data_IF_932040058971
#
_entry.id   IF_932040058971
#
_cell.length_a   1.000
_cell.length_b   1.000
_cell.length_c   1.000
_cell.angle_alpha   90.00
_cell.angle_beta   90.00
_cell.angle_gamma   90.00
#
_symmetry.space_group_name_H-M   'P 1'
#
loop_
_entity.id
_entity.type
_entity.pdbx_description
1 polymer ?
#
# COMPACT_ATOMS: atom_id res chain seq x y z
N UNK A 1 21.66 -22.46 25.43
CA UNK A 1 20.50 -22.56 24.25
C UNK A 1 18.94 -21.55 24.55
N UNK A 2 18.97 -20.88 23.86
CA UNK A 2 17.86 -19.75 23.80
C UNK A 2 16.15 -21.15 23.52
N UNK A 3 15.27 -20.50 24.01
CA UNK A 3 14.23 -21.25 23.29
C UNK A 3 13.89 -20.71 22.20
N UNK A 4 13.80 -21.41 21.08
CA UNK A 4 13.70 -20.95 19.67
C UNK A 4 12.20 -20.10 19.76
N UNK A 5 11.96 -19.09 19.14
CA UNK A 5 10.93 -18.08 19.06
C UNK A 5 9.81 -18.66 18.11
N UNK A 6 8.75 -18.56 17.81
CA UNK A 6 7.43 -19.38 17.00
C UNK A 6 6.96 -17.58 16.15
N UNK A 7 6.91 -17.48 14.95
CA UNK A 7 6.51 -16.51 13.86
C UNK A 7 5.10 -16.76 13.92
N UNK A 8 4.19 -15.78 14.53
CA UNK A 8 3.08 -15.65 14.73
C UNK A 8 1.90 -15.06 13.79
N UNK A 9 2.35 -14.12 13.03
CA UNK A 9 1.88 -13.37 11.83
C UNK A 9 3.00 -12.94 11.28
N UNK A 10 2.62 -12.42 10.16
CA UNK A 10 3.82 -11.28 8.94
C UNK A 10 2.59 -10.90 8.65
N UNK A 11 2.66 -9.17 8.30
CA UNK A 11 2.21 -7.88 7.94
C UNK A 11 3.24 -7.02 7.01
N UNK A 12 2.67 -7.03 6.14
CA UNK A 12 3.20 -6.12 5.00
C UNK A 12 2.73 -4.82 5.12
N UNK A 13 3.27 -3.85 4.85
CA UNK A 13 3.11 -2.26 4.41
C UNK A 13 3.14 -2.11 3.07
N UNK A 14 2.57 -2.30 2.12
CA UNK A 14 3.30 -2.23 0.85
C UNK A 14 3.25 -0.34 0.23
N UNK A 15 2.17 -0.17 0.77
CA UNK A 15 2.33 1.50 0.97
C UNK A 15 2.46 2.00 2.44
N UNK A 16 3.14 2.93 1.99
CA UNK A 16 4.10 3.92 3.41
C UNK A 16 2.49 4.58 4.08
N UNK A 17 2.53 4.28 5.28
CA UNK A 17 1.70 5.18 5.94
C UNK A 17 0.03 4.28 6.36
N UNK A 18 0.15 3.74 5.51
CA UNK A 18 -1.60 2.92 4.73
C UNK A 18 -1.63 1.73 5.86
N UNK A 19 -2.94 0.89 5.83
CA UNK A 19 -3.05 -0.10 6.54
C UNK A 19 -1.96 -1.79 6.19
N UNK A 20 -1.74 -2.48 6.96
CA UNK A 20 -1.09 -3.74 7.00
C UNK A 20 -1.91 -4.44 5.68
N UNK A 21 -1.48 -5.12 5.63
CA UNK A 21 -1.75 -6.61 4.85
C UNK A 21 -1.08 -7.87 5.66
N UNK A 22 -1.87 -8.47 6.42
CA UNK A 22 -1.66 -10.14 6.60
C UNK A 22 -1.45 -10.77 6.22
N UNK A 23 -0.38 -11.43 6.47
CA UNK A 23 -0.44 -13.09 5.68
C UNK A 23 0.16 -14.03 6.01
N UNK A 24 -0.14 -15.47 5.59
CA UNK A 24 0.41 -16.26 5.94
C UNK A 24 1.75 -16.70 5.73
N UNK A 25 2.41 -16.40 4.36
CA UNK A 25 3.72 -16.81 3.93
C UNK A 25 3.50 -15.43 3.25
N UNK A 26 5.22 -15.40 2.91
CA UNK A 26 5.59 -14.00 1.76
C UNK A 26 6.77 -14.32 1.25
N UNK A 27 6.72 -14.04 0.23
CA UNK A 27 7.99 -14.20 -0.65
C UNK A 27 9.17 -13.15 -0.55
N UNK A 28 10.31 -13.48 0.15
CA UNK A 28 11.72 -12.26 0.10
C UNK A 28 12.48 -11.87 -1.30
N UNK A 29 12.45 -10.51 -1.45
CA UNK A 29 12.92 -9.95 -1.83
C UNK A 29 14.57 -9.24 -1.81
N UNK A 30 15.03 -8.73 -2.56
CA UNK A 30 16.65 -8.09 -2.07
C UNK A 30 16.66 -7.30 -0.72
N UNK A 31 15.33 -6.99 -0.73
CA UNK A 31 15.36 -5.80 0.86
C UNK A 31 14.08 -6.26 1.96
N UNK A 32 14.00 -7.62 1.66
CA UNK A 32 13.69 -7.77 2.77
C UNK A 32 12.04 -8.53 2.30
N UNK A 33 10.51 -8.57 3.01
CA UNK A 33 9.38 -9.39 2.38
C UNK A 33 9.12 -8.33 1.11
N UNK A 34 9.24 -9.33 -0.17
CA UNK A 34 8.98 -8.52 -1.53
C UNK A 34 7.27 -7.08 -1.50
N UNK A 35 7.96 -6.51 -2.18
CA UNK A 35 7.16 -5.57 -1.72
C UNK A 35 6.29 -4.88 -0.63
N UNK A 36 7.05 -4.89 0.15
CA UNK A 36 7.09 -4.06 1.55
C UNK A 36 7.69 -2.93 1.30
N UNK A 37 6.85 -1.64 1.96
CA UNK A 37 7.11 -0.61 1.91
C UNK A 37 7.60 0.42 0.42
N UNK A 38 7.38 -0.26 -1.00
CA UNK A 38 7.71 0.34 -2.04
C UNK A 38 7.02 1.23 -2.51
N UNK A 39 5.85 1.42 -2.34
CA UNK A 39 5.14 2.57 -2.16
C UNK A 39 5.01 3.95 -1.05
N UNK A 40 4.25 5.07 -1.71
CA UNK A 40 3.78 6.44 -1.20
C UNK A 40 3.16 6.84 -1.79
N UNK A 41 1.86 7.89 -0.63
CA UNK A 41 1.14 8.91 -1.14
C UNK A 41 1.77 9.65 -1.25
N UNK A 42 2.06 10.91 -2.30
CA UNK A 42 2.69 12.16 -2.18
C UNK A 42 1.36 13.09 -2.25
N UNK A 43 1.46 14.20 -2.05
CA UNK A 43 0.86 15.51 -2.62
C UNK A 43 1.15 15.91 -4.02
N UNK A 44 0.42 17.06 -4.02
CA UNK A 44 0.73 17.64 -5.87
C UNK A 44 2.08 17.70 -5.96
N UNK A 45 2.80 18.64 -4.91
CA UNK A 45 4.04 18.82 -4.64
C UNK A 45 5.08 17.76 -4.92
N UNK A 46 5.00 16.62 -4.80
CA UNK A 46 5.49 15.42 -4.82
C UNK A 46 6.21 15.13 -3.02
N UNK A 47 5.60 15.78 -2.08
CA UNK A 47 5.76 15.61 -1.13
C UNK A 47 5.11 14.52 0.02
N UNK A 48 5.76 13.50 0.38
CA UNK A 48 5.45 12.50 1.03
C UNK A 48 4.04 12.52 2.79
N UNK A 49 3.38 11.92 1.93
CA UNK A 49 2.30 12.24 3.36
C UNK A 49 2.54 11.17 4.59
N UNK A 50 2.46 11.36 5.67
CA UNK A 50 2.68 10.45 6.76
C UNK A 50 1.38 10.38 7.31
N UNK A 51 1.13 9.26 8.10
CA UNK A 51 -0.02 8.84 9.21
C UNK A 51 0.21 9.77 10.33
N UNK A 52 1.04 10.25 10.60
CA UNK A 52 1.36 11.50 11.79
C UNK A 52 0.32 12.60 11.30
N UNK A 53 0.72 13.23 9.79
CA UNK A 53 -0.13 14.35 9.33
C UNK A 53 -1.02 14.25 8.77
N UNK A 54 -1.25 12.65 8.59
CA UNK A 54 -2.51 12.13 7.62
C UNK A 54 -3.11 10.92 8.45
N UNK A 55 -3.81 10.79 9.23
CA UNK A 55 -4.22 9.70 9.86
C UNK A 55 -5.38 9.23 9.21
N UNK A 56 -6.14 9.63 8.73
CA UNK A 56 -6.65 8.47 7.66
C UNK A 56 -6.22 8.02 6.42
N UNK A 57 -4.59 7.90 6.64
CA UNK A 57 -4.08 6.57 5.64
C UNK A 57 -4.21 5.49 6.14
N UNK A 58 -4.20 5.55 7.63
CA UNK A 58 -4.58 3.85 7.96
C UNK A 58 -5.67 3.56 7.34
N UNK A 59 -6.83 4.06 7.44
CA UNK A 59 -7.73 3.78 6.27
C UNK A 59 -7.90 3.09 5.06
N UNK A 60 -6.59 2.80 4.32
CA UNK A 60 -6.34 2.72 3.09
C UNK A 60 -5.79 1.04 3.29
N UNK A 61 -6.49 0.62 2.71
CA UNK A 61 -6.44 -1.06 2.94
C UNK A 61 -5.37 -1.84 1.20
N UNK A 62 -4.02 -1.55 1.35
CA UNK A 62 -3.47 -2.05 0.11
C UNK A 62 -3.51 -3.80 0.33
N UNK A 63 -3.73 -4.03 -0.95
CA UNK A 63 -3.25 -5.99 -1.36
C UNK A 63 -2.68 -6.05 -2.63
N UNK A 64 -1.89 -6.90 -2.30
CA UNK A 64 -0.55 -7.08 -3.58
C UNK A 64 -1.26 -8.80 -3.96
N UNK A 65 -1.38 -8.40 -5.37
CA UNK A 65 -2.24 -9.87 -5.96
C UNK A 65 -0.80 -10.21 -6.93
N UNK A 66 -0.12 -11.65 -6.43
CA UNK A 66 1.40 -11.29 -7.14
C UNK A 66 0.81 -12.26 -8.56
N UNK A 67 -0.05 -13.40 -8.65
CA UNK A 67 -0.87 -14.00 -9.91
C UNK A 67 -1.40 -13.07 -10.91
N UNK A 68 -2.04 -11.59 -10.20
CA UNK A 68 -2.09 -11.06 -11.47
C UNK A 68 -1.59 -9.95 -11.85
N UNK A 69 -0.04 -9.52 -11.09
CA UNK A 69 0.52 -8.79 -10.91
C UNK A 69 0.08 -7.15 -10.61
N UNK A 70 -0.97 -6.91 -10.09
CA UNK A 70 -1.29 -5.47 -9.19
C UNK A 70 -1.18 -5.31 -7.67
N UNK A 71 -1.40 -4.33 -7.82
CA UNK A 71 -1.36 -3.74 -6.14
C UNK A 71 -2.82 -2.95 -6.32
N UNK A 72 -4.20 -3.73 -5.50
CA UNK A 72 -4.98 -3.20 -5.25
C UNK A 72 -5.20 -2.38 -4.20
N UNK A 73 -5.71 -1.14 -4.11
CA UNK A 73 -5.98 0.15 -3.17
C UNK A 73 -7.54 0.45 -2.80
N UNK A 74 -7.85 -0.07 -1.84
CA UNK A 74 -9.02 -0.18 -1.36
C UNK A 74 -9.24 0.65 -0.12
N UNK A 75 -10.23 1.53 0.20
CA UNK A 75 -11.02 2.89 0.78
C UNK A 75 -12.46 2.76 1.10
N UNK A 76 -12.94 2.86 2.49
CA UNK A 76 -14.71 3.12 2.19
C UNK A 76 -15.32 3.96 1.50
N UNK A 77 -16.20 3.13 1.10
CA UNK A 77 -16.81 4.44 -0.22
C UNK A 77 -16.37 4.54 -1.34
N UNK A 78 -15.05 3.85 -1.69
CA UNK A 78 -14.31 4.11 -3.02
C UNK A 78 -14.77 3.10 -3.42
N UNK A 79 -14.35 3.02 -5.17
CA UNK A 79 -14.03 1.96 -6.23
C UNK A 79 -12.47 1.87 -5.62
N UNK A 80 -12.03 0.53 -5.76
CA UNK A 80 -10.80 0.30 -6.12
C UNK A 80 -10.27 0.22 -6.88
N UNK A 81 -8.59 1.52 -6.26
CA UNK A 81 -7.38 1.82 -7.63
C UNK A 81 -6.49 0.60 -7.97
N UNK A 82 -6.49 -0.20 -9.22
CA UNK A 82 -4.99 -1.07 -9.14
C UNK A 82 -3.71 -0.13 -10.06
N UNK A 83 -2.94 -0.42 -9.49
CA UNK A 83 -1.71 -0.27 -9.28
C UNK A 83 -0.69 -1.50 -10.27
N UNK A 84 -0.25 -1.71 -11.62
CA UNK A 84 0.69 -2.87 -11.95
C UNK A 84 2.05 -3.01 -11.19
N UNK A 85 2.52 -4.02 -10.68
CA UNK A 85 3.65 -4.12 -9.96
C UNK A 85 4.66 -4.21 -10.73
N UNK A 86 4.80 -4.19 -11.85
CA UNK A 86 6.14 -3.87 -12.53
C UNK A 86 6.02 -2.56 -13.20
N UNK A 87 5.47 -1.40 -12.47
CA UNK A 87 5.69 0.05 -12.98
C UNK A 87 5.58 0.41 -14.03
N UNK A 88 4.74 -0.65 -15.27
CA UNK A 88 3.71 -0.07 -16.04
C UNK A 88 2.50 0.93 -15.66
N UNK A 89 2.94 2.22 -16.29
CA UNK A 89 2.24 3.03 -15.86
C UNK A 89 0.94 3.09 -16.90
N UNK A 90 0.20 3.15 -17.67
CA UNK A 90 -0.86 3.90 -18.25
C UNK A 90 -0.79 5.25 -17.66
N UNK A 91 -0.72 6.33 -18.15
CA UNK A 91 -0.27 7.71 -17.63
C UNK A 91 -2.03 8.27 -17.33
N UNK A 92 -2.52 7.83 -15.96
CA UNK A 92 -3.92 8.33 -15.21
C UNK A 92 -3.37 9.36 -15.46
N UNK A 93 -4.12 10.41 -16.45
CA UNK A 93 -4.66 11.51 -16.33
C UNK A 93 -5.66 11.99 -15.05
N UNK A 94 -4.76 12.26 -13.41
CA UNK A 94 -6.00 12.69 -12.60
C UNK A 94 -6.81 14.03 -13.35
N UNK A 95 -7.91 13.28 -13.68
CA UNK A 95 -9.74 14.34 -13.19
C UNK A 95 -9.75 14.75 -11.87
N UNK A 96 -9.10 16.21 -12.67
CA UNK A 96 -9.28 16.96 -10.54
C UNK A 96 -10.82 16.61 -10.33
N UNK A 97 -10.99 15.86 -9.29
CA UNK A 97 -12.56 15.74 -8.41
C UNK A 97 -12.23 17.13 -7.83
N UNK A 98 -12.96 18.49 -8.26
CA UNK A 98 -12.99 19.15 -7.65
C UNK A 98 -14.67 19.72 -6.97
N UNK A 99 -14.54 19.43 -6.04
CA UNK A 99 -15.83 19.91 -4.73
C UNK A 99 -16.81 19.72 -5.08
N UNK A 100 -17.88 19.38 -4.38
CA UNK A 100 -18.95 20.43 -3.73
C UNK A 100 -18.59 20.78 -2.41
N UNK A 101 -18.62 22.53 -2.49
CA UNK A 101 -18.96 23.22 -1.33
C UNK A 101 -20.09 23.50 -0.58
N UNK A 102 -20.13 22.89 1.04
CA UNK A 102 -21.18 23.05 2.04
C UNK A 102 -21.00 24.94 1.21
#
# INVERSE_FOLDING_TARGET
MGTPGTLTNIFLYPIKSCAALEVNEWPLGPQGLLYDRVWMVVNMNGVCLSQKQEPRLCLICPQVHLDTKNLSVNASGMNPIFVPLDGSSEQYQAEPVHQSKV
#
